data_IF_578232781385
#
_entry.id   IF_578232781385
#
_cell.length_a   1.000
_cell.length_b   1.000
_cell.length_c   1.000
_cell.angle_alpha   90.00
_cell.angle_beta   90.00
_cell.angle_gamma   90.00
#
_symmetry.space_group_name_H-M   'P 1'
#
loop_
_entity.id
_entity.type
_entity.pdbx_description
1 polymer ?
#
# COMPACT_ATOMS: atom_id res chain seq x y z
N UNK A 1 22.59 -13.96 24.59
CA UNK A 1 23.00 -13.50 23.29
C UNK A 1 22.49 -14.96 22.38
N UNK A 2 21.43 -14.71 21.76
CA UNK A 2 21.19 -15.64 20.35
C UNK A 2 21.91 -15.58 19.69
N UNK A 3 22.58 -16.50 19.04
CA UNK A 3 23.78 -16.67 17.95
C UNK A 3 22.73 -16.48 16.83
N UNK A 4 22.67 -15.62 15.64
CA UNK A 4 22.11 -15.21 14.49
C UNK A 4 22.83 -16.39 13.88
N UNK A 5 22.69 -17.28 13.33
CA UNK A 5 22.94 -18.70 12.19
C UNK A 5 22.70 -18.27 10.67
N UNK A 6 23.90 -17.84 10.29
CA UNK A 6 24.26 -17.78 8.92
C UNK A 6 23.21 -18.26 7.92
N UNK A 7 22.29 -19.94 8.57
CA UNK A 7 21.46 -20.47 7.79
C UNK A 7 20.13 -19.15 7.51
N UNK A 8 19.83 -17.88 7.77
CA UNK A 8 18.77 -17.60 8.30
C UNK A 8 19.20 -16.45 6.98
N UNK A 9 20.08 -16.00 6.74
CA UNK A 9 20.31 -15.48 5.60
C UNK A 9 20.40 -15.89 4.21
N UNK A 10 20.89 -17.34 4.31
CA UNK A 10 20.78 -18.11 3.08
C UNK A 10 19.34 -18.60 2.66
N UNK A 11 18.29 -18.96 3.83
CA UNK A 11 16.67 -19.10 3.70
C UNK A 11 16.48 -17.57 3.32
N UNK A 12 16.50 -16.70 3.42
CA UNK A 12 16.30 -15.47 2.92
C UNK A 12 16.60 -14.65 1.80
N UNK A 13 18.18 -15.29 1.29
CA UNK A 13 18.35 -14.66 0.35
C UNK A 13 17.93 -15.61 -0.86
N UNK A 14 17.87 -17.13 -0.44
CA UNK A 14 16.66 -18.33 -1.36
C UNK A 14 15.63 -17.54 -1.64
N UNK A 15 14.70 -17.55 -0.39
CA UNK A 15 13.36 -16.83 -0.52
C UNK A 15 13.31 -15.68 -1.48
N UNK A 16 14.06 -14.99 -1.08
CA UNK A 16 13.98 -13.49 -1.77
C UNK A 16 14.86 -13.38 -3.13
N UNK A 17 16.09 -14.05 -3.25
CA UNK A 17 16.68 -13.91 -4.51
C UNK A 17 15.84 -14.85 -5.63
N UNK A 18 15.02 -16.24 -5.10
CA UNK A 18 15.29 -16.24 -6.49
C UNK A 18 13.94 -16.31 -7.22
N UNK A 19 12.92 -15.44 -6.39
CA UNK A 19 11.97 -14.63 -7.03
C UNK A 19 12.30 -13.44 -8.02
N UNK A 20 13.66 -13.10 -7.41
CA UNK A 20 14.30 -12.14 -7.87
C UNK A 20 14.95 -11.91 -9.33
N UNK A 21 15.66 -12.88 -9.03
CA UNK A 21 16.25 -13.87 -10.23
C UNK A 21 15.85 -14.37 -11.23
N UNK A 22 14.49 -14.63 -11.43
CA UNK A 22 13.24 -15.20 -12.13
C UNK A 22 12.55 -13.93 -12.62
N UNK A 23 12.17 -13.06 -11.83
CA UNK A 23 11.47 -11.40 -12.27
C UNK A 23 12.50 -11.10 -13.35
N UNK A 24 14.33 -10.65 -12.97
CA UNK A 24 14.94 -10.32 -13.81
C UNK A 24 15.44 -10.70 -15.07
N UNK A 25 15.31 -12.09 -15.22
CA UNK A 25 15.27 -12.75 -16.10
C UNK A 25 14.29 -12.84 -16.89
N UNK A 26 13.02 -13.42 -16.42
CA UNK A 26 11.71 -12.81 -17.25
C UNK A 26 11.38 -11.38 -17.79
N UNK A 27 12.29 -10.72 -17.43
CA UNK A 27 11.99 -8.51 -17.69
C UNK A 27 13.05 -8.74 -18.68
N UNK A 28 14.23 -9.79 -18.96
CA UNK A 28 15.37 -9.77 -20.05
C UNK A 28 14.68 -9.92 -21.30
N UNK A 29 13.36 -10.62 -21.35
CA UNK A 29 12.65 -11.23 -22.84
C UNK A 29 12.56 -10.00 -23.53
N UNK A 30 13.27 -10.00 -24.58
CA UNK A 30 12.52 -8.96 -25.47
C UNK A 30 11.17 -8.94 -26.05
N UNK A 31 10.60 -7.65 -25.34
CA UNK A 31 9.47 -7.57 -25.71
C UNK A 31 8.73 -7.81 -27.43
N UNK A 32 8.13 -8.89 -27.73
CA UNK A 32 7.04 -8.57 -28.38
C UNK A 32 6.13 -8.03 -28.71
N UNK A 33 5.94 -7.13 -29.33
CA UNK A 33 4.88 -6.19 -29.67
C UNK A 33 4.60 -5.05 -28.58
N UNK A 34 5.09 -4.20 -27.73
CA UNK A 34 4.43 -3.28 -26.96
C UNK A 34 3.62 -3.06 -27.07
N UNK A 35 2.77 -3.02 -27.56
CA UNK A 35 1.06 -2.98 -28.14
C UNK A 35 0.32 -3.94 -27.27
N UNK A 36 0.99 -4.97 -27.80
CA UNK A 36 -0.02 -6.58 -26.67
C UNK A 36 0.36 -6.61 -25.15
N UNK A 37 1.28 -5.87 -24.52
CA UNK A 37 1.10 -6.23 -22.86
C UNK A 37 -0.11 -5.04 -22.17
N UNK A 38 -1.21 -5.50 -22.12
CA UNK A 38 -2.79 -5.24 -21.70
C UNK A 38 -3.38 -6.24 -20.35
N UNK A 39 -3.75 -5.55 -19.36
CA UNK A 39 -4.38 -6.48 -18.50
C UNK A 39 -3.20 -7.09 -17.55
N UNK A 40 -3.71 -7.78 -16.10
CA UNK A 40 -3.24 -7.99 -15.10
C UNK A 40 -2.21 -9.35 -15.40
N UNK A 41 -1.09 -8.77 -15.56
CA UNK A 41 0.01 -9.87 -15.80
C UNK A 41 1.61 -9.43 -15.16
N UNK A 42 2.79 -10.27 -14.83
CA UNK A 42 4.07 -9.73 -14.64
C UNK A 42 3.67 -9.35 -13.29
N UNK A 43 4.49 -8.06 -12.77
CA UNK A 43 4.70 -7.29 -11.75
C UNK A 43 3.36 -6.50 -11.23
N UNK A 44 2.35 -5.97 -12.21
CA UNK A 44 0.77 -5.75 -12.42
C UNK A 44 0.15 -6.46 -11.22
N UNK A 45 0.02 -8.44 -11.30
CA UNK A 45 -0.39 -9.05 -10.30
C UNK A 45 -0.56 -9.20 -9.15
N UNK A 46 0.89 -8.65 -9.20
CA UNK A 46 1.67 -8.58 -7.57
C UNK A 46 1.16 -7.28 -6.89
N UNK A 47 1.46 -6.34 -7.53
CA UNK A 47 0.55 -4.74 -7.26
C UNK A 47 -1.09 -5.34 -6.58
N UNK A 48 -1.78 -6.06 -7.63
CA UNK A 48 -3.22 -6.28 -7.68
C UNK A 48 -3.61 -6.86 -6.61
N UNK A 49 -2.83 -8.24 -6.40
CA UNK A 49 -3.18 -8.86 -4.67
C UNK A 49 -2.45 -8.09 -3.85
N UNK A 50 -1.47 -7.50 -3.18
CA UNK A 50 -0.75 -6.17 -2.42
C UNK A 50 -2.38 -5.11 -2.60
N UNK A 51 -2.95 -4.86 -3.64
CA UNK A 51 -4.05 -3.60 -3.30
C UNK A 51 -4.98 -4.38 -2.26
N UNK A 52 -5.61 -5.60 -3.17
CA UNK A 52 -6.48 -6.40 -2.40
C UNK A 52 -6.74 -6.94 -0.69
N UNK A 53 -5.30 -7.14 -0.61
CA UNK A 53 -4.95 -7.28 0.72
C UNK A 53 -4.99 -6.50 1.82
N UNK A 54 -4.69 -5.11 0.95
CA UNK A 54 -4.40 -3.96 1.47
C UNK A 54 -5.66 -3.33 2.81
N UNK A 55 -7.10 -3.31 2.40
CA UNK A 55 -8.52 -3.50 3.01
C UNK A 55 -8.46 -4.49 3.73
N UNK A 56 -8.01 -5.78 3.54
CA UNK A 56 -8.42 -7.03 4.51
C UNK A 56 -7.11 -6.70 5.99
N UNK A 57 -5.75 -6.50 5.66
CA UNK A 57 -4.87 -5.78 6.59
C UNK A 57 -5.27 -5.03 7.62
N UNK A 58 -5.83 -3.56 6.89
CA UNK A 58 -6.60 -2.68 8.07
C UNK A 58 -7.85 -3.15 8.82
N UNK A 59 -8.78 -4.21 8.17
CA UNK A 59 -9.21 -4.73 9.32
C UNK A 59 -8.74 -5.33 10.42
N UNK A 60 -8.00 -6.42 9.98
CA UNK A 60 -7.42 -7.11 10.58
C UNK A 60 -7.03 -6.28 12.34
N UNK A 61 -5.89 -4.79 11.74
CA UNK A 61 -5.19 -4.44 12.52
C UNK A 61 -6.13 -3.64 13.38
N UNK A 62 -7.52 -2.71 12.58
CA UNK A 62 -8.67 -2.94 13.55
C UNK A 62 -9.40 -3.66 14.42
N UNK A 63 -9.07 -5.12 14.17
CA UNK A 63 -9.86 -5.98 14.97
C UNK A 63 -8.58 -6.40 16.00
N UNK A 64 -7.59 -6.40 16.20
CA UNK A 64 -6.25 -6.67 16.69
C UNK A 64 -5.91 -5.32 17.81
N UNK A 65 -6.34 -4.23 17.52
CA UNK A 65 -6.78 -3.37 18.42
C UNK A 65 -7.56 -2.92 19.65
N UNK A 66 -8.84 -3.99 19.55
CA UNK A 66 -10.00 -3.67 20.24
C UNK A 66 -9.31 -3.84 21.62
N UNK A 67 -8.80 -4.31 22.14
CA UNK A 67 -8.40 -4.85 23.84
C UNK A 67 -7.89 -3.06 24.18
N UNK A 68 -7.08 -2.83 23.34
CA UNK A 68 -6.44 -1.29 23.72
C UNK A 68 -7.38 -0.36 23.40
N UNK A 69 -8.34 -0.41 22.42
CA UNK A 69 -9.33 0.27 22.31
C UNK A 69 -10.38 0.84 23.81
N UNK A 70 -10.72 -0.62 24.16
CA UNK A 70 -11.17 -1.16 25.48
C UNK A 70 -10.36 -0.15 26.54
N UNK A 71 -9.07 -0.86 26.91
CA UNK A 71 -8.72 0.33 27.93
C UNK A 71 -8.45 1.75 27.46
N UNK A 72 -8.40 2.11 26.89
CA UNK A 72 -8.42 3.51 26.03
C UNK A 72 -9.94 4.50 26.32
N UNK A 73 -10.80 3.42 26.42
CA UNK A 73 -12.45 4.12 26.83
C UNK A 73 -12.34 3.85 28.04
N UNK A 74 -11.30 3.53 29.03
CA UNK A 74 -11.84 3.88 30.82
C UNK A 74 -10.79 4.99 31.21
N UNK A 75 -9.87 5.98 30.27
CA UNK A 75 -9.32 6.72 30.40
C UNK A 75 -10.06 7.83 30.57
N UNK A 76 -9.67 9.32 31.18
CA UNK A 76 -10.32 10.72 30.79
C UNK A 76 -10.08 10.91 29.44
N UNK A 77 -11.18 11.24 28.77
CA UNK A 77 -10.83 11.50 26.97
C UNK A 77 -10.74 10.08 25.81
N UNK A 78 -10.23 8.93 26.43
CA UNK A 78 -9.81 8.18 25.91
C UNK A 78 -11.18 7.50 24.86
N UNK A 79 -12.03 8.21 24.91
CA UNK A 79 -13.36 7.83 23.84
C UNK A 79 -13.17 8.39 22.69
N UNK A 80 -12.67 9.92 23.16
CA UNK A 80 -12.63 11.01 22.07
C UNK A 80 -11.63 10.01 20.82
N UNK A 81 -10.22 10.00 21.74
CA UNK A 81 -9.13 9.31 21.16
C UNK A 81 -9.33 8.11 20.16
N UNK A 82 -10.49 7.25 20.66
CA UNK A 82 -10.61 5.60 20.28
C UNK A 82 -11.88 6.40 18.75
N UNK A 83 -12.73 7.46 18.92
CA UNK A 83 -12.97 7.81 18.33
C UNK A 83 -12.58 8.39 16.76
N UNK A 84 -11.57 9.29 17.19
CA UNK A 84 -11.42 9.78 16.12
C UNK A 84 -9.77 8.72 15.15
N UNK A 85 -9.59 8.00 15.91
CA UNK A 85 -8.52 7.00 15.44
C UNK A 85 -9.23 6.13 14.39
N UNK A 86 -10.73 5.76 14.81
CA UNK A 86 -11.34 4.65 14.23
C UNK A 86 -11.60 5.40 12.92
N UNK A 87 -12.23 6.48 12.90
CA UNK A 87 -12.54 7.47 11.82
C UNK A 87 -11.65 8.01 10.66
N UNK A 88 -10.13 7.64 11.60
CA UNK A 88 -9.07 8.46 10.36
C UNK A 88 -9.05 7.08 9.86
N UNK A 89 -9.10 5.82 10.67
CA UNK A 89 -8.59 4.37 9.62
C UNK A 89 -9.59 4.24 8.44
N UNK A 90 -10.87 4.20 8.73
CA UNK A 90 -12.42 4.17 8.32
C UNK A 90 -12.13 5.05 6.72
N UNK A 91 -11.78 6.36 6.94
CA UNK A 91 -11.76 7.33 5.73
C UNK A 91 -10.53 6.91 5.06
N UNK A 92 -9.18 6.01 5.51
CA UNK A 92 -8.01 5.23 4.85
C UNK A 92 -8.79 4.27 3.86
N UNK A 93 -9.44 3.13 4.86
CA UNK A 93 -9.83 1.96 4.55
C UNK A 93 -10.91 2.32 3.04
N UNK A 94 -11.75 3.45 2.97
CA UNK A 94 -12.29 3.87 1.99
C UNK A 94 -12.12 4.63 1.00
N UNK A 95 -10.63 5.27 1.21
CA UNK A 95 -9.72 5.18 0.06
C UNK A 95 -9.37 4.52 -0.75
N UNK A 96 -8.77 2.84 0.25
CA UNK A 96 -7.88 1.63 -0.62
C UNK A 96 -9.21 0.73 -0.96
N UNK A 97 -10.42 1.24 -0.68
CA UNK A 97 -11.01 0.51 -1.22
C UNK A 97 -11.89 1.29 -2.56
N UNK A 98 -12.15 2.32 -2.59
CA UNK A 98 -12.04 3.09 -4.14
C UNK A 98 -10.40 2.32 -5.38
N UNK A 99 -9.44 3.00 -4.26
CA UNK A 99 -8.64 2.59 -5.52
C UNK A 99 -8.94 0.91 -5.66
N UNK A 100 -8.90 0.13 -5.15
CA UNK A 100 -8.79 -0.89 -5.01
C UNK A 100 -10.28 -1.37 -6.25
N UNK A 101 -11.49 -0.40 -6.51
CA UNK A 101 -12.41 -0.93 -7.02
C UNK A 101 -11.74 -0.05 -8.48
N UNK A 102 -11.39 0.72 -8.67
CA UNK A 102 -10.37 1.73 -9.70
C UNK A 102 -9.54 0.84 -10.74
N UNK A 103 -8.77 0.16 -9.57
CA UNK A 103 -8.06 -1.14 -10.37
C UNK A 103 -8.72 -1.90 -11.02
N UNK A 104 -9.57 -2.89 -10.52
CA UNK A 104 -9.85 -4.20 -10.81
C UNK A 104 -11.26 -2.91 -12.43
N UNK A 105 -11.50 -2.21 -12.34
CA UNK A 105 -12.62 -1.43 -13.60
C UNK A 105 -11.76 -1.00 -14.47
N UNK A 106 -9.87 -0.91 -14.35
CA UNK A 106 -9.21 -0.64 -15.30
C UNK A 106 -9.05 0.58 -15.37
N UNK A 107 -9.80 1.68 -14.69
CA UNK A 107 -10.03 3.23 -14.69
C UNK A 107 -9.06 4.09 -15.16
N UNK A 108 -8.71 4.57 -15.86
CA UNK A 108 -7.65 5.92 -16.02
C UNK A 108 -7.40 6.46 -14.83
N UNK A 109 -8.35 6.48 -13.62
CA UNK A 109 -7.92 7.61 -12.35
C UNK A 109 -7.44 6.45 -11.88
N UNK A 110 -6.99 5.49 -11.90
CA UNK A 110 -6.20 4.66 -10.89
C UNK A 110 -4.84 4.54 -10.75
N UNK A 111 -4.08 5.53 -11.52
CA UNK A 111 -2.58 6.16 -11.42
C UNK A 111 -2.89 7.18 -10.20
N UNK A 112 -3.56 8.06 -10.44
CA UNK A 112 -4.15 9.24 -9.23
C UNK A 112 -4.42 8.59 -8.18
N UNK A 113 -5.30 7.93 -8.06
CA UNK A 113 -6.24 7.64 -7.12
C UNK A 113 -4.98 6.88 -5.79
N UNK A 114 -3.97 5.72 -6.85
CA UNK A 114 -3.00 5.24 -6.30
C UNK A 114 -1.59 6.17 -5.59
N UNK A 115 -1.33 7.35 -6.02
CA UNK A 115 -0.56 8.32 -5.50
C UNK A 115 -1.11 8.90 -4.56
N UNK A 116 -2.74 9.15 -3.85
CA UNK A 116 -3.12 9.42 -3.17
C UNK A 116 -2.68 8.74 -2.41
N UNK A 117 -3.34 7.92 -2.27
CA UNK A 117 -3.18 6.48 -1.36
C UNK A 117 -1.86 6.48 -0.52
N UNK A 118 -0.74 6.42 -1.31
CA UNK A 118 0.58 6.44 -1.18
C UNK A 118 0.89 7.66 -0.07
N UNK A 119 0.49 8.94 -0.58
CA UNK A 119 0.51 10.43 -0.20
C UNK A 119 -0.35 10.46 1.32
N UNK A 120 -1.60 9.61 1.50
CA UNK A 120 -2.34 9.39 2.87
C UNK A 120 -1.62 9.05 3.62
N UNK A 121 -0.76 7.97 3.72
CA UNK A 121 0.17 7.33 4.43
C UNK A 121 0.71 8.26 5.62
N UNK A 122 1.49 9.50 5.50
CA UNK A 122 1.96 9.87 6.11
C UNK A 122 1.09 11.02 6.50
N UNK A 123 0.21 11.02 6.06
CA UNK A 123 -0.29 12.48 6.26
C UNK A 123 -1.51 11.64 7.26
N UNK A 124 -2.10 10.75 7.49
CA UNK A 124 -2.77 9.63 8.34
C UNK A 124 -2.24 9.63 9.28
N UNK A 125 -0.96 9.26 9.11
CA UNK A 125 -0.03 8.56 10.28
C UNK A 125 0.30 10.15 11.14
N UNK A 126 0.65 11.28 10.76
CA UNK A 126 0.37 12.79 11.17
C UNK A 126 -0.83 13.10 12.00
N UNK A 127 -1.81 12.97 11.03
CA UNK A 127 -2.98 13.55 12.44
C UNK A 127 -3.30 12.62 12.94
N UNK A 128 -3.07 11.25 13.40
CA UNK A 128 -3.50 10.25 14.04
C UNK A 128 -2.58 10.89 15.70
N UNK A 129 -1.28 10.77 15.00
CA UNK A 129 -0.18 11.06 16.10
C UNK A 129 -0.03 12.27 16.80
N UNK A 130 -0.97 13.55 15.88
CA UNK A 130 -1.53 14.67 16.64
C UNK A 130 -2.45 14.41 17.64
N UNK A 131 -3.39 13.94 17.08
CA UNK A 131 -5.06 13.86 17.73
C UNK A 131 -4.63 13.17 18.65
N UNK A 132 -3.75 12.21 19.34
CA UNK A 132 -3.87 11.20 20.09
C UNK A 132 -2.98 12.44 21.13
N UNK A 133 -1.69 13.27 20.90
CA UNK A 133 -1.03 14.17 21.07
C UNK A 133 -2.31 14.93 22.13
N UNK A 134 -2.93 15.66 21.81
CA UNK A 134 -3.49 16.61 21.72
C UNK A 134 -5.35 16.17 22.63
N UNK A 135 -5.33 14.98 22.76
CA UNK A 135 -6.58 15.02 22.88
C UNK A 135 -6.13 14.03 24.21
N UNK A 136 -5.10 13.28 24.64
CA UNK A 136 -4.80 12.83 25.66
C UNK A 136 -3.66 13.95 26.31
N UNK A 137 -3.60 14.75 25.89
CA UNK A 137 -2.65 15.92 26.45
C UNK A 137 -1.13 14.83 26.85
N UNK A 138 -0.75 13.91 26.01
CA UNK A 138 0.42 13.15 26.21
C UNK A 138 1.35 14.04 24.78
N UNK A 139 2.38 14.50 25.39
CA UNK A 139 3.94 14.82 25.05
C UNK A 139 3.78 13.85 23.39
N UNK A 140 4.37 14.62 22.62
CA UNK A 140 4.89 13.52 21.02
C UNK A 140 5.90 12.71 21.46
N UNK A 141 6.74 13.09 22.30
CA UNK A 141 8.17 12.42 22.53
C UNK A 141 7.27 10.79 23.18
N UNK A 142 6.29 10.69 23.73
CA UNK A 142 5.56 9.31 23.98
C UNK A 142 5.03 8.96 23.20
N UNK A 143 4.33 9.17 22.10
CA UNK A 143 3.41 9.09 21.11
C UNK A 143 4.44 8.47 19.73
N UNK A 144 5.56 9.15 19.56
CA UNK A 144 6.79 8.77 18.59
C UNK A 144 7.58 7.98 19.12
N UNK A 145 7.38 7.02 19.91
CA UNK A 145 8.01 5.61 19.75
C UNK A 145 9.03 5.34 18.95
N UNK A 146 10.20 5.09 18.31
CA UNK A 146 11.29 4.35 17.51
C UNK A 146 10.37 3.37 16.99
N UNK A 147 9.61 2.09 17.19
CA UNK A 147 8.78 1.22 16.73
C UNK A 147 7.65 1.74 15.71
N UNK A 148 6.91 2.73 16.57
CA UNK A 148 5.84 3.58 15.92
C UNK A 148 5.93 4.23 14.51
N UNK A 149 7.17 4.67 14.56
CA UNK A 149 7.71 5.44 13.22
C UNK A 149 8.33 4.87 12.40
N UNK A 150 9.20 3.63 13.07
CA UNK A 150 9.40 3.04 12.26
C UNK A 150 8.45 2.15 10.93
N UNK A 151 7.51 1.97 11.39
CA UNK A 151 6.35 1.11 10.45
C UNK A 151 5.74 1.96 9.76
N UNK A 152 5.14 3.03 9.60
CA UNK A 152 4.94 3.63 8.59
C UNK A 152 5.87 4.20 7.29
N UNK A 153 6.98 4.51 7.89
CA UNK A 153 8.35 4.60 7.20
C UNK A 153 8.49 3.70 6.22
N UNK A 154 8.54 2.36 6.68
CA UNK A 154 9.18 1.48 6.14
C UNK A 154 7.45 0.85 5.05
N UNK A 155 6.30 1.43 5.57
CA UNK A 155 4.96 1.00 4.47
C UNK A 155 5.04 2.26 3.56
N UNK A 156 5.70 3.54 3.76
CA UNK A 156 5.97 4.80 2.80
C UNK A 156 6.72 4.39 1.67
N UNK A 157 8.02 3.73 2.32
CA UNK A 157 9.03 3.70 1.32
C UNK A 157 8.77 2.47 0.27
N UNK A 158 8.29 1.29 0.87
CA UNK A 158 7.58 -0.09 0.14
C UNK A 158 6.83 0.10 -0.62
N UNK A 159 5.61 0.96 -0.60
CA UNK A 159 4.42 1.94 -1.32
C UNK A 159 4.82 2.32 -2.56
N UNK A 160 6.14 3.38 -2.31
CA UNK A 160 6.55 4.06 -3.33
C UNK A 160 7.20 3.80 -4.13
N UNK A 161 7.62 2.38 -4.15
CA UNK A 161 8.62 1.74 -4.85
C UNK A 161 7.30 1.30 -6.31
N UNK A 162 6.08 1.07 -5.87
CA UNK A 162 5.18 0.89 -6.45
C UNK A 162 4.65 1.97 -7.42
N UNK A 163 4.53 2.99 -6.56
CA UNK A 163 3.95 4.12 -7.28
C UNK A 163 4.62 4.25 -8.62
N UNK A 164 6.34 4.26 -8.55
CA UNK A 164 7.29 4.45 -9.49
C UNK A 164 6.72 3.37 -10.57
N UNK A 165 6.75 2.41 -10.25
CA UNK A 165 6.36 1.18 -11.23
C UNK A 165 5.06 1.61 -11.82
N UNK A 166 3.70 2.52 -11.18
CA UNK A 166 2.63 2.12 -12.12
C UNK A 166 3.22 3.62 -12.61
N UNK A 167 3.66 4.16 -13.19
CA UNK A 167 3.84 5.65 -13.99
C UNK A 167 5.00 5.09 -14.37
N UNK A 168 5.77 4.34 -14.12
CA UNK A 168 7.09 3.72 -15.68
C UNK A 168 6.32 3.05 -16.00
N UNK A 169 5.61 2.20 -15.95
CA UNK A 169 5.51 0.41 -16.52
C UNK A 169 4.29 1.07 -17.50
N UNK A 170 4.97 0.55 -19.02
CA UNK A 170 4.42 0.48 -20.21
C UNK A 170 2.88 -0.79 -20.29
N UNK A 171 3.08 -1.82 -19.63
CA UNK A 171 1.46 -2.63 -18.61
C UNK A 171 0.56 -1.85 -18.21
N UNK A 172 0.99 -1.08 -17.42
CA UNK A 172 0.43 -0.37 -16.42
C UNK A 172 -0.57 0.97 -17.32
N UNK A 173 0.69 1.37 -18.00
CA UNK A 173 -0.03 2.33 -19.20
C UNK A 173 -1.09 2.05 -20.48
N UNK A 174 -0.78 1.19 -20.29
CA UNK A 174 -1.88 0.19 -21.05
C UNK A 174 -2.65 -0.48 -20.94
N UNK A 175 -3.31 -0.53 -19.73
CA UNK A 175 -3.83 -1.19 -18.97
C UNK A 175 -4.78 -0.17 -18.23
N UNK A 176 -4.65 1.06 -17.80
CA UNK A 176 -4.81 1.61 -17.34
C UNK A 176 -5.06 3.38 -18.64
N UNK A 177 -4.95 2.87 -19.18
CA UNK A 177 -4.86 4.31 -20.30
C UNK A 177 -5.73 5.69 -20.79
N UNK A 178 -6.92 4.38 -20.63
CA UNK A 178 -8.10 5.03 -21.56
C UNK A 178 -8.14 4.95 -22.60
N UNK A 179 -9.01 4.69 -23.84
CA UNK A 179 -8.95 5.49 -25.06
C UNK A 179 -7.94 4.94 -25.78
N UNK A 180 -6.43 4.63 -25.82
CA UNK A 180 -6.35 4.02 -26.93
C UNK A 180 -6.37 3.18 -27.67
N UNK A 181 -6.99 2.29 -26.80
CA UNK A 181 -7.24 0.77 -27.40
C UNK A 181 -8.67 1.05 -28.37
N UNK A 182 -9.56 1.98 -28.11
CA UNK A 182 -10.48 2.52 -29.30
C UNK A 182 -10.31 3.25 -30.37
N UNK A 183 -9.44 3.85 -30.28
CA UNK A 183 -9.26 4.33 -31.11
C UNK A 183 -8.13 3.63 -32.39
N UNK A 184 -7.50 2.64 -31.93
CA UNK A 184 -6.85 2.36 -33.25
C UNK A 184 -7.60 1.27 -33.76
N UNK A 185 -8.81 0.76 -32.93
CA UNK A 185 -9.75 0.13 -33.78
C UNK A 185 -10.47 0.73 -35.00
N UNK A 186 -10.95 2.00 -34.86
CA UNK A 186 -11.44 2.89 -35.62
C UNK A 186 -10.95 3.40 -36.85
N UNK A 187 -9.88 3.24 -36.69
CA UNK A 187 -9.15 4.03 -37.63
C UNK A 187 -8.48 2.74 -38.58
N UNK A 188 -8.36 1.66 -38.47
CA UNK A 188 -8.51 0.20 -39.38
C UNK A 188 -9.49 -0.47 -40.04
N UNK A 189 -10.59 0.24 -39.73
CA UNK A 189 -11.93 -0.32 -40.42
C UNK A 189 -12.74 0.95 -41.48
#
# INVERSE_FOLDING_TARGET
MGAFSIWHWAIVLLVVGVPVFFAIRSAAKPAEKPAALVGFGGWLLLLAIGQTLSPLRSLVELGSSSEGYQQLMLLPNGPLTVYGEIGLLLVFLLLQVVVLVAMWRRSPRFKQLFLYQWMAIPVVFILDTVWVSIVLGAPMSQVLTGDAVATPILSFVLTGIWVAYVYKSVRVRNTFGGAAASTEVATAS
#
